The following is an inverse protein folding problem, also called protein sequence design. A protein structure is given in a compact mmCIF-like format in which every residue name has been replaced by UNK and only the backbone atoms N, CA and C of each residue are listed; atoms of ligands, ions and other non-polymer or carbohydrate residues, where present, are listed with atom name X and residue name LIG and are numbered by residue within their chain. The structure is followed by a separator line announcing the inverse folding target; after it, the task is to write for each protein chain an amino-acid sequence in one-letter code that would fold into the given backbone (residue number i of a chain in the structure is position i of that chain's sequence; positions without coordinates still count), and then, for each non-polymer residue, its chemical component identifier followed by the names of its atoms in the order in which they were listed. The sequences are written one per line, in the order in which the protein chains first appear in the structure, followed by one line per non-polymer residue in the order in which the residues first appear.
data_IF_840362003939
#
_entry.id   IF_840362003939
#
_cell.length_a   1.000
_cell.length_b   1.000
_cell.length_c   1.000
_cell.angle_alpha   90.00
_cell.angle_beta   90.00
_cell.angle_gamma   90.00
#
_symmetry.space_group_name_H-M   'P 1'
#
loop_
_entity.id
_entity.type
_entity.pdbx_description
1 polymer ?
#
# COMPACT_ATOMS: atom_id res chain seq x y z
N UNK A 1 -1.50 -22.04 0.67
CA UNK A 1 -2.39 -20.47 -0.01
C UNK A 1 -1.96 -19.22 0.65
N UNK A 2 -1.23 -18.15 -0.31
CA UNK A 2 -0.32 -17.07 0.58
C UNK A 2 -1.80 -16.45 1.30
N UNK A 3 -2.21 -16.06 2.33
CA UNK A 3 -2.95 -15.36 3.38
C UNK A 3 -2.83 -14.43 2.47
N UNK A 4 -4.34 -13.47 2.23
CA UNK A 4 -4.74 -12.44 1.92
C UNK A 4 -3.89 -11.38 3.09
N UNK A 5 -2.91 -10.34 2.14
CA UNK A 5 -2.64 -9.18 3.25
C UNK A 5 -3.81 -8.67 3.80
N UNK A 6 -3.99 -9.18 5.36
CA UNK A 6 -5.23 -8.10 5.62
C UNK A 6 -4.84 -6.93 5.89
N UNK A 7 -4.75 -5.96 5.00
CA UNK A 7 -4.90 -4.66 4.97
C UNK A 7 -5.70 -4.04 6.26
N UNK A 8 -5.39 -3.75 7.58
CA UNK A 8 -6.50 -3.13 7.92
C UNK A 8 -6.77 -1.78 7.80
N UNK A 9 -8.00 -2.07 6.16
CA UNK A 9 -9.49 -0.79 5.91
C UNK A 9 -9.84 0.00 7.08
N UNK A 10 -9.36 -0.99 8.51
CA UNK A 10 -10.33 -0.09 9.31
C UNK A 10 -9.34 0.30 10.44
N UNK A 11 -7.85 1.32 10.28
CA UNK A 11 -7.27 1.62 11.51
C UNK A 11 -8.57 2.56 12.04
N UNK A 12 -9.16 2.84 11.17
CA UNK A 12 -10.68 3.46 12.14
C UNK A 12 -11.18 3.11 13.38
N UNK A 13 -10.99 1.35 13.35
CA UNK A 13 -11.57 0.47 14.66
C UNK A 13 -10.66 0.07 15.18
N UNK A 14 -9.68 0.78 16.37
CA UNK A 14 -8.97 0.02 17.16
C UNK A 14 -10.06 -0.01 18.70
N UNK A 15 -10.12 -1.30 18.63
CA UNK A 15 -11.33 -1.71 19.58
C UNK A 15 -10.44 -1.68 20.75
N UNK A 16 -9.16 -2.15 21.16
CA UNK A 16 -8.07 -1.95 22.54
C UNK A 16 -7.56 -0.74 22.05
N UNK A 17 -7.08 -0.12 23.48
CA UNK A 17 -5.93 0.77 23.70
C UNK A 17 -4.62 0.29 23.44
N UNK A 18 -3.79 0.64 22.52
CA UNK A 18 -2.24 0.64 22.41
C UNK A 18 -1.47 0.33 23.46
N UNK A 19 -1.93 1.11 24.60
CA UNK A 19 -1.56 1.40 26.30
C UNK A 19 -1.71 0.72 27.17
N UNK A 20 -2.38 0.35 27.58
CA UNK A 20 -3.17 -0.59 28.39
C UNK A 20 -4.38 -1.39 28.26
N UNK A 21 -4.79 -1.47 26.67
CA UNK A 21 -5.37 -3.10 26.80
C UNK A 21 -7.04 -2.10 26.86
N UNK A 22 -7.38 -1.92 28.06
CA UNK A 22 -8.91 -0.79 27.56
C UNK A 22 -9.73 -0.58 26.66
N UNK A 23 -11.05 -1.51 26.78
CA UNK A 23 -11.88 -0.83 25.41
C UNK A 23 -11.92 0.55 25.50
N UNK A 24 -11.84 0.74 24.01
CA UNK A 24 -11.56 2.34 22.98
C UNK A 24 -12.83 2.42 23.38
N UNK A 25 -13.15 3.93 22.89
CA UNK A 25 -14.82 4.43 23.17
C UNK A 25 -14.49 5.63 22.14
N UNK A 26 -15.55 5.91 21.50
CA UNK A 26 -15.54 7.03 20.40
C UNK A 26 -16.09 8.01 21.22
N UNK A 27 -15.16 9.11 21.51
CA UNK A 27 -15.60 10.52 22.04
C UNK A 27 -14.98 11.82 20.96
N UNK A 28 -15.70 12.77 21.47
CA UNK A 28 -15.23 13.88 21.12
C UNK A 28 -14.08 14.34 22.19
N UNK A 29 -12.62 14.67 21.06
CA UNK A 29 -11.31 15.14 21.43
C UNK A 29 -11.53 16.52 20.35
N UNK A 30 -11.74 17.88 20.93
CA UNK A 30 -11.67 18.64 20.49
C UNK A 30 -13.07 18.69 19.65
N UNK A 31 -12.97 19.59 18.14
CA UNK A 31 -13.88 19.34 17.53
C UNK A 31 -14.25 17.76 16.32
N UNK A 32 -13.44 16.80 17.09
CA UNK A 32 -13.56 15.92 16.15
C UNK A 32 -13.97 15.11 17.15
N UNK A 33 -14.70 13.32 16.53
CA UNK A 33 -15.10 12.32 17.00
C UNK A 33 -13.63 11.76 16.96
N UNK A 34 -13.24 10.95 17.75
CA UNK A 34 -12.23 10.29 17.73
C UNK A 34 -12.20 8.98 19.12
N UNK A 35 -11.49 7.72 18.63
CA UNK A 35 -11.11 6.63 19.05
C UNK A 35 -10.31 6.99 20.52
N UNK A 36 -10.91 6.97 21.27
CA UNK A 36 -9.90 7.36 22.84
C UNK A 36 -10.66 6.43 24.00
N UNK A 37 -9.24 6.42 24.95
CA UNK A 37 -9.08 5.17 25.94
C UNK A 37 -10.02 5.85 27.14
N UNK A 38 -11.04 5.73 28.01
CA UNK A 38 -11.23 6.22 28.68
C UNK A 38 -10.58 5.90 30.05
N UNK A 39 -9.52 4.97 29.97
CA UNK A 39 -8.52 4.87 31.24
C UNK A 39 -7.64 5.52 31.62
N UNK A 40 -6.85 5.60 30.11
CA UNK A 40 -5.70 6.46 30.28
C UNK A 40 -5.42 7.42 29.70
N UNK A 41 -6.49 7.77 28.65
CA UNK A 41 -6.35 8.93 27.98
C UNK A 41 -6.14 9.30 26.29
N UNK A 42 -5.60 7.88 26.41
CA UNK A 42 -4.41 7.86 25.05
C UNK A 42 -5.86 7.92 23.61
N UNK A 43 -5.13 8.78 22.40
CA UNK A 43 -5.97 9.21 21.70
C UNK A 43 -5.29 7.97 20.32
N UNK A 44 -6.30 7.90 19.77
CA UNK A 44 -5.83 6.90 18.73
C UNK A 44 -6.25 7.91 17.48
N UNK A 45 -5.53 8.15 16.84
CA UNK A 45 -5.29 9.38 15.77
C UNK A 45 -5.45 8.42 14.53
N UNK A 46 -6.35 8.41 13.60
CA UNK A 46 -6.74 7.71 12.17
C UNK A 46 -6.12 8.86 10.89
N UNK A 47 -4.89 8.33 10.42
CA UNK A 47 -4.10 9.00 9.46
C UNK A 47 -4.28 8.57 8.26
N UNK A 48 -4.69 8.69 7.03
CA UNK A 48 -4.18 7.92 5.75
C UNK A 48 -3.47 7.37 5.19
N UNK A 49 -3.03 6.36 5.02
CA UNK A 49 -1.65 5.66 4.36
C UNK A 49 -1.45 6.33 3.08
N UNK A 50 -0.42 6.58 2.86
CA UNK A 50 0.12 7.45 1.44
C UNK A 50 0.28 6.07 0.84
N UNK A 51 -0.49 6.23 -0.67
CA UNK A 51 0.42 5.22 -1.69
C UNK A 51 0.60 6.06 -3.07
N UNK A 52 1.17 5.25 -3.86
CA UNK A 52 2.41 5.80 -5.20
C UNK A 52 1.99 4.84 -6.12
N UNK A 53 1.72 5.23 -7.61
CA UNK A 53 2.05 4.92 -8.30
C UNK A 53 2.66 5.42 -9.37
N UNK A 54 3.09 4.70 -10.55
CA UNK A 54 4.18 4.91 -11.36
C UNK A 54 4.01 4.44 -12.67
N UNK A 55 4.08 5.40 -13.75
CA UNK A 55 4.11 5.46 -15.40
C UNK A 55 5.37 5.47 -15.38
N UNK A 56 5.79 4.32 -16.33
CA UNK A 56 7.35 4.19 -16.36
C UNK A 56 7.13 4.00 -18.47
N UNK A 57 7.84 4.71 -19.11
CA UNK A 57 7.44 4.82 -20.32
C UNK A 57 8.96 4.82 -20.96
N UNK A 58 8.81 3.83 -22.18
CA UNK A 58 10.08 3.23 -23.25
C UNK A 58 9.41 3.18 -23.99
N UNK A 59 10.45 4.06 -25.05
CA UNK A 59 9.91 3.98 -26.50
C UNK A 59 8.00 3.86 -27.20
N UNK A 60 7.45 4.49 -26.47
CA UNK A 60 6.47 4.87 -26.80
C UNK A 60 5.44 3.80 -26.23
N UNK A 61 5.99 2.59 -25.29
CA UNK A 61 5.00 1.91 -24.79
C UNK A 61 5.29 2.15 -22.87
N UNK A 62 4.25 1.51 -22.44
CA UNK A 62 4.22 1.52 -20.95
C UNK A 62 3.89 0.28 -20.13
N UNK A 63 4.58 0.32 -18.85
CA UNK A 63 5.42 -0.94 -18.00
C UNK A 63 3.34 -1.04 -16.84
N UNK A 64 3.06 -1.82 -17.34
CA UNK A 64 2.15 -3.10 -16.68
C UNK A 64 2.29 -4.03 -16.14
N UNK A 65 1.78 -4.42 -14.86
CA UNK A 65 2.23 -5.62 -13.84
C UNK A 65 0.44 -6.17 -13.65
N UNK A 66 0.67 -7.31 -13.59
CA UNK A 66 -0.57 -8.39 -13.79
C UNK A 66 -0.96 -8.78 -11.81
N UNK A 67 -1.98 -8.30 -11.52
CA UNK A 67 -2.03 -8.63 -9.84
C UNK A 67 -2.46 -9.90 -9.71
N UNK A 68 -1.64 -10.24 -8.73
CA UNK A 68 -0.82 -11.39 -8.16
C UNK A 68 -2.51 -12.19 -6.97
N UNK A 69 -2.40 -10.15 -6.10
CA UNK A 69 -3.35 -10.28 -4.93
C UNK A 69 -4.56 -9.65 -5.23
N UNK A 70 -5.49 -10.01 -4.22
CA UNK A 70 -6.98 -9.73 -4.56
C UNK A 70 -6.72 -8.38 -3.74
N UNK A 71 -7.69 -7.09 -4.09
CA UNK A 71 -8.74 -7.59 -4.98
C UNK A 71 -8.04 -7.53 -6.30
N UNK A 72 -9.13 -8.22 -7.85
CA UNK A 72 -8.87 -7.90 -8.78
C UNK A 72 -7.43 -8.36 -9.15
N UNK A 73 -7.31 -9.87 -8.60
CA UNK A 73 -5.89 -11.19 -9.36
C UNK A 73 -6.58 -11.19 -10.75
N UNK A 74 -5.53 -11.00 -11.49
CA UNK A 74 -5.12 -11.14 -12.98
C UNK A 74 -4.82 -10.19 -14.08
N UNK A 75 -6.16 -8.97 -13.54
CA UNK A 75 -6.17 -7.64 -14.38
C UNK A 75 -5.08 -6.82 -14.34
N UNK A 76 -4.79 -6.60 -15.45
CA UNK A 76 -3.84 -5.22 -15.32
C UNK A 76 -3.63 -4.27 -14.46
N UNK A 77 -2.13 -3.53 -13.90
CA UNK A 77 -2.42 -2.13 -13.66
C UNK A 77 -1.00 -1.44 -13.46
N UNK A 78 -0.83 -0.64 -12.84
CA UNK A 78 0.74 0.18 -12.93
C UNK A 78 1.52 -0.25 -11.42
N UNK A 79 2.63 -0.04 -11.92
CA UNK A 79 3.23 -0.58 -10.43
C UNK A 79 2.95 0.69 -9.58
N UNK A 80 2.78 0.25 -8.41
CA UNK A 80 1.94 0.82 -7.08
C UNK A 80 2.02 0.11 -6.11
N UNK A 81 2.68 0.99 -4.80
CA UNK A 81 2.87 0.36 -3.06
C UNK A 81 2.20 1.55 -2.70
N UNK A 82 2.51 1.31 -1.05
CA UNK A 82 2.65 2.27 0.11
C UNK A 82 3.75 2.48 0.50
N UNK A 83 3.73 4.26 0.62
CA UNK A 83 4.78 4.92 1.26
C UNK A 83 5.30 4.32 2.85
N UNK A 84 6.32 4.04 2.87
CA UNK A 84 6.54 4.04 4.26
C UNK A 84 7.04 5.19 5.03
N UNK A 85 6.78 4.97 6.56
CA UNK A 85 6.92 6.16 7.42
C UNK A 85 8.33 6.74 7.53
N UNK A 86 8.29 8.04 7.02
CA UNK A 86 9.73 8.55 6.74
C UNK A 86 10.20 8.37 5.30
N UNK A 87 9.75 7.74 4.49
CA UNK A 87 10.44 7.29 3.28
C UNK A 87 9.73 8.39 2.21
N UNK A 88 10.75 8.83 1.27
CA UNK A 88 10.42 9.86 0.12
C UNK A 88 9.15 8.78 -1.05
N UNK A 89 8.23 9.55 -1.31
CA UNK A 89 7.60 8.90 -2.30
C UNK A 89 8.30 9.12 -3.31
N UNK A 90 8.78 9.36 -3.86
CA UNK A 90 10.22 9.25 -5.06
C UNK A 90 10.77 7.85 -4.84
N UNK A 91 11.50 7.69 -3.73
CA UNK A 91 12.36 6.38 -3.48
C UNK A 91 11.31 4.79 -3.64
N UNK A 92 9.89 5.22 -2.76
CA UNK A 92 9.01 4.23 -2.58
C UNK A 92 8.56 4.06 -4.17
N UNK A 93 8.44 4.95 -5.46
CA UNK A 93 7.93 4.86 -6.72
C UNK A 93 8.94 4.51 -7.41
N UNK A 94 10.34 4.57 -7.05
CA UNK A 94 11.59 3.73 -7.92
C UNK A 94 11.20 2.36 -7.31
N UNK A 95 11.53 2.12 -5.92
CA UNK A 95 10.88 0.73 -5.07
C UNK A 95 10.11 0.07 -5.99
N UNK A 96 8.91 0.47 -6.37
CA UNK A 96 7.70 -0.35 -6.57
C UNK A 96 7.89 -0.10 -8.50
N UNK A 97 8.38 0.91 -9.09
CA UNK A 97 8.84 0.44 -9.99
C UNK A 97 9.88 -1.22 -10.75
N UNK A 98 11.08 -0.96 -9.73
CA UNK A 98 11.90 -2.01 -9.85
C UNK A 98 11.45 -3.07 -8.95
N UNK A 99 10.45 -3.71 -8.55
CA UNK A 99 9.79 -4.65 -7.72
C UNK A 99 9.38 -5.15 -9.18
N UNK A 100 8.78 -4.96 -10.60
CA UNK A 100 7.91 -5.64 -11.21
C UNK A 100 8.62 -5.49 -12.41
N UNK A 101 10.30 -6.25 -12.45
CA UNK A 101 10.87 -6.10 -13.50
C UNK A 101 10.97 -7.56 -14.55
N UNK A 102 10.25 -8.50 -14.84
CA UNK A 102 10.48 -9.02 -16.17
C UNK A 102 9.65 -8.76 -17.31
N UNK A 103 10.73 -8.78 -18.61
CA UNK A 103 9.77 -8.20 -20.18
C UNK A 103 9.17 -9.30 -20.73
N UNK A 104 7.77 -9.37 -20.83
CA UNK A 104 6.73 -10.14 -21.66
C UNK A 104 6.27 -8.97 -22.67
N UNK A 105 6.44 -9.15 -24.03
CA UNK A 105 5.84 -8.07 -24.88
C UNK A 105 4.57 -8.68 -25.45
N UNK A 106 3.59 -8.06 -25.31
CA UNK A 106 2.61 -8.45 -26.51
C UNK A 106 1.77 -7.09 -26.66
N UNK A 107 1.81 -6.78 -28.04
CA UNK A 107 1.64 -5.54 -28.84
C UNK A 107 1.90 -4.33 -28.44
N UNK A 108 1.13 -3.21 -27.91
CA UNK A 108 2.04 -1.75 -27.64
C UNK A 108 1.75 -1.72 -26.40
N UNK A 109 1.83 -2.37 -25.42
CA UNK A 109 2.30 -2.52 -23.79
C UNK A 109 3.31 -3.65 -23.40
N UNK A 110 4.23 -3.36 -22.41
CA UNK A 110 4.97 -4.42 -21.98
C UNK A 110 4.65 -5.02 -20.56
N UNK A 111 3.63 -6.22 -20.74
CA UNK A 111 3.49 -6.90 -19.57
C UNK A 111 4.98 -7.53 -18.41
N UNK A 112 4.75 -7.57 -17.41
CA UNK A 112 5.61 -8.24 -16.50
C UNK A 112 5.37 -9.13 -15.52
N UNK A 113 6.24 -10.33 -15.42
CA UNK A 113 5.83 -11.73 -14.41
C UNK A 113 7.39 -11.72 -13.29
N UNK A 114 7.10 -11.38 -12.02
CA UNK A 114 8.01 -12.14 -11.31
C UNK A 114 8.57 -13.16 -11.40
N UNK A 115 9.78 -13.36 -11.28
CA UNK A 115 10.93 -13.18 -10.19
C UNK A 115 12.34 -12.69 -10.40
N UNK A 116 12.68 -11.72 -9.63
CA UNK A 116 14.15 -11.10 -9.13
C UNK A 116 15.14 -12.01 -10.14
N UNK A 117 16.38 -10.96 -10.99
CA UNK A 117 17.53 -11.03 -11.92
C UNK A 117 17.17 -10.69 -13.72
N UNK A 118 17.39 -9.17 -13.34
CA UNK A 118 17.20 -8.44 -14.91
C UNK A 118 18.25 -7.53 -14.85
N UNK A 119 19.27 -6.88 -13.66
CA UNK A 119 19.95 -5.90 -14.35
C UNK A 119 21.57 -6.57 -14.35
N UNK A 120 21.67 -7.28 -15.70
CA UNK A 120 23.38 -7.43 -16.45
C UNK A 120 22.85 -7.14 -17.89
N UNK A 121 22.64 -5.78 -18.20
CA UNK A 121 23.29 -5.65 -19.89
C UNK A 121 23.74 -3.54 -19.67
#
# INVERSE_FOLDING_TARGET
APETIKFCARSARCARCARCATPMKTQRVGDKLRRACPACGFIHFTDPKVGVGVFVLHEGKILLVRRTMHPQIGKWSIPAGFVDAGEDPRETAVREALGGFRKITEGNYAIFRNPLEAFSD
#
